data_IF_737926780870
#
_entry.id   IF_737926780870
#
_cell.length_a   1.000
_cell.length_b   1.000
_cell.length_c   1.000
_cell.angle_alpha   90.00
_cell.angle_beta   90.00
_cell.angle_gamma   90.00
#
_symmetry.space_group_name_H-M   'P 1'
#
loop_
_entity.id
_entity.type
_entity.pdbx_description
1 polymer ?
#
# COMPACT_ATOMS: atom_id res chain seq x y z
N UNK A 1 37.03 -0.32 19.78
CA UNK A 1 35.78 -1.40 19.56
C UNK A 1 34.77 -1.60 18.86
N UNK A 2 34.42 -0.91 18.00
CA UNK A 2 33.45 -1.01 16.73
C UNK A 2 33.62 -2.10 15.75
N UNK A 3 34.48 -2.50 15.34
CA UNK A 3 35.15 -3.39 14.38
C UNK A 3 34.41 -5.14 14.56
N UNK A 4 34.42 -4.99 16.02
CA UNK A 4 34.71 -6.74 16.30
C UNK A 4 32.64 -6.72 16.23
N UNK A 5 31.99 -6.15 17.30
CA UNK A 5 30.37 -6.30 16.98
C UNK A 5 30.01 -6.23 15.33
N UNK A 6 30.45 -5.54 14.44
CA UNK A 6 30.03 -5.84 12.72
C UNK A 6 30.30 -7.16 12.29
N UNK A 7 31.44 -7.76 12.85
CA UNK A 7 32.25 -8.95 12.27
C UNK A 7 31.39 -10.20 13.06
N UNK A 8 30.81 -10.15 14.13
CA UNK A 8 30.08 -10.84 14.93
C UNK A 8 28.39 -10.77 14.26
N UNK A 9 27.82 -9.95 14.23
CA UNK A 9 26.59 -9.92 12.92
C UNK A 9 26.86 -9.91 11.81
N UNK A 10 28.06 -10.02 10.84
CA UNK A 10 28.08 -10.80 9.98
C UNK A 10 27.98 -12.68 9.68
N UNK A 11 28.92 -12.71 10.39
CA UNK A 11 29.31 -14.73 10.98
C UNK A 11 27.75 -14.65 11.35
N UNK A 12 26.96 -14.11 12.07
CA UNK A 12 25.64 -14.58 12.63
C UNK A 12 24.57 -14.37 11.74
N UNK A 13 24.33 -13.54 10.38
CA UNK A 13 23.88 -13.78 9.26
C UNK A 13 23.79 -14.89 8.21
N UNK A 14 25.12 -15.01 8.00
CA UNK A 14 25.99 -15.86 7.48
C UNK A 14 25.35 -17.53 7.88
N UNK A 15 25.51 -17.94 8.91
CA UNK A 15 25.19 -19.15 9.58
C UNK A 15 23.40 -18.98 9.71
N UNK A 16 22.31 -18.25 9.85
CA UNK A 16 21.31 -17.97 9.24
C UNK A 16 20.74 -18.60 7.94
N UNK A 17 21.45 -18.03 7.12
CA UNK A 17 21.60 -17.99 5.68
C UNK A 17 21.23 -19.74 5.28
N UNK A 18 22.13 -20.36 5.85
CA UNK A 18 23.07 -21.72 5.79
C UNK A 18 22.08 -22.45 6.34
N UNK A 19 21.88 -22.34 7.58
CA UNK A 19 20.00 -23.30 8.16
C UNK A 19 19.09 -22.84 7.50
N UNK A 20 18.56 -21.74 6.50
CA UNK A 20 17.74 -21.42 5.76
C UNK A 20 17.45 -22.06 4.23
N UNK A 21 18.65 -22.41 3.72
CA UNK A 21 18.95 -23.25 2.68
C UNK A 21 18.95 -24.52 2.97
N UNK A 22 19.25 -25.54 3.76
CA UNK A 22 19.22 -26.57 4.51
C UNK A 22 17.43 -26.51 4.93
N UNK A 23 17.04 -26.23 5.31
CA UNK A 23 15.46 -26.85 5.32
C UNK A 23 14.47 -26.20 4.07
N UNK A 24 15.08 -25.85 3.00
CA UNK A 24 14.34 -25.90 2.03
C UNK A 24 14.81 -27.21 1.19
N UNK A 25 15.77 -27.75 1.08
CA UNK A 25 16.58 -29.03 0.49
C UNK A 25 15.71 -30.25 1.22
N UNK A 26 15.09 -29.95 2.77
CA UNK A 26 14.54 -30.90 3.23
C UNK A 26 13.42 -31.35 2.91
N UNK A 27 12.36 -30.26 3.01
CA UNK A 27 11.04 -30.23 2.16
C UNK A 27 10.97 -30.69 0.78
N UNK A 28 11.64 -30.32 -0.25
CA UNK A 28 12.21 -30.53 -1.48
C UNK A 28 12.02 -32.15 -1.80
N UNK A 29 12.75 -32.62 -0.66
CA UNK A 29 12.94 -34.21 -0.42
C UNK A 29 11.88 -35.13 -0.76
N UNK A 30 11.02 -34.72 0.03
CA UNK A 30 9.58 -35.38 0.89
C UNK A 30 8.34 -35.42 -0.11
N UNK A 31 7.88 -35.55 -1.23
CA UNK A 31 7.19 -35.88 -2.09
C UNK A 31 7.44 -36.54 -3.43
N UNK A 32 6.78 -37.79 -2.83
CA UNK A 32 6.29 -38.70 -3.46
C UNK A 32 4.60 -39.26 -3.94
N UNK A 33 3.93 -39.41 -4.91
CA UNK A 33 2.95 -39.33 -4.76
C UNK A 33 2.02 -40.69 -5.32
N UNK A 34 1.47 -41.24 -3.97
CA UNK A 34 0.56 -42.50 -4.58
C UNK A 34 -0.91 -42.10 -5.92
N UNK A 35 -0.94 -42.75 -6.51
CA UNK A 35 -2.23 -42.54 -7.41
C UNK A 35 -3.17 -43.84 -6.99
N UNK A 36 -4.51 -43.15 -7.00
CA UNK A 36 -5.71 -44.16 -7.98
C UNK A 36 -6.91 -43.44 -7.66
N UNK A 37 -7.93 -43.71 -8.32
CA UNK A 37 -9.13 -43.31 -9.05
C UNK A 37 -10.10 -43.99 -8.33
N UNK A 38 -11.15 -42.74 -8.30
CA UNK A 38 -12.99 -43.81 -8.69
C UNK A 38 -13.88 -42.39 -7.81
N UNK A 39 -15.13 -41.96 -8.62
CA UNK A 39 -16.20 -42.12 -9.08
C UNK A 39 -17.26 -41.98 -7.99
N UNK A 40 -18.11 -41.10 -8.07
CA UNK A 40 -19.69 -40.64 -8.71
C UNK A 40 -19.70 -39.29 -8.08
N UNK A 41 -21.16 -38.42 -8.33
CA UNK A 41 -22.00 -38.23 -9.48
C UNK A 41 -23.20 -37.77 -9.42
N UNK A 42 -24.24 -36.53 -9.91
CA UNK A 42 -25.64 -36.52 -9.27
C UNK A 42 -26.25 -36.05 -8.24
N UNK A 43 -27.32 -35.32 -8.61
CA UNK A 43 -28.29 -34.87 -9.35
C UNK A 43 -29.28 -33.80 -8.54
N UNK A 44 -30.13 -33.01 -9.22
CA UNK A 44 -30.89 -32.17 -8.42
C UNK A 44 -32.79 -33.08 -8.32
N UNK A 45 -33.78 -32.89 -7.61
CA UNK A 45 -34.85 -31.58 -7.67
C UNK A 45 -35.30 -31.06 -6.57
N UNK A 46 -36.50 -29.98 -6.90
CA UNK A 46 -37.63 -29.48 -6.06
C UNK A 46 -38.85 -29.65 -6.35
N UNK A 47 -39.95 -28.76 -6.23
CA UNK A 47 -40.78 -28.96 -4.80
C UNK A 47 -42.34 -29.27 -4.59
N UNK A 48 -43.15 -28.92 -3.92
CA UNK A 48 -44.34 -28.00 -3.96
C UNK A 48 -44.97 -26.74 -3.00
N UNK A 49 -45.92 -26.04 -2.92
CA UNK A 49 -46.24 -24.98 -2.48
C UNK A 49 -48.10 -25.38 -2.05
N UNK A 50 -48.95 -24.91 -1.09
CA UNK A 50 -49.97 -24.20 -1.16
C UNK A 50 -50.38 -23.13 -0.85
N UNK A 51 -51.49 -22.00 -0.94
CA UNK A 51 -51.84 -20.62 -0.83
C UNK A 51 -53.16 -20.14 -0.41
N UNK A 52 -53.43 -19.25 -0.49
CA UNK A 52 -54.82 -18.30 -0.01
C UNK A 52 -55.41 -17.75 1.55
N UNK A 53 -56.03 -16.79 1.64
CA UNK A 53 -56.13 -15.20 1.15
C UNK A 53 -57.29 -14.61 1.93
N UNK A 54 -57.61 -13.45 2.55
CA UNK A 54 -58.04 -11.82 2.34
C UNK A 54 -58.86 -12.27 4.06
N UNK A 55 -59.74 -10.92 4.34
CA UNK A 55 -59.50 -9.62 4.13
C UNK A 55 -59.88 -8.23 5.21
N UNK A 56 -59.72 -7.31 5.76
CA UNK A 56 -59.75 -6.54 6.79
C UNK A 56 -61.03 -5.41 7.19
N UNK A 57 -61.57 -4.72 8.04
CA UNK A 57 -61.87 -3.38 8.33
C UNK A 57 -60.43 -2.90 9.53
N UNK A 58 -61.68 -1.40 9.89
CA UNK A 58 -60.98 -0.16 9.33
C UNK A 58 -60.48 0.75 10.61
N UNK A 59 -60.25 2.05 10.72
CA UNK A 59 -59.36 2.89 11.58
C UNK A 59 -60.18 4.03 12.56
N UNK A 60 -59.79 4.37 13.60
CA UNK A 60 -59.80 5.29 14.63
C UNK A 60 -58.62 6.19 15.14
N UNK A 61 -58.06 7.40 14.59
CA UNK A 61 -58.35 8.58 15.06
C UNK A 61 -57.66 8.70 16.95
N UNK A 62 -57.25 9.72 16.88
CA UNK A 62 -55.73 10.37 17.82
C UNK A 62 -56.36 10.63 18.94
N UNK A 63 -55.13 10.25 20.01
CA UNK A 63 -54.85 11.37 21.44
C UNK A 63 -53.39 11.31 21.35
N UNK A 64 -53.04 12.40 22.23
CA UNK A 64 -51.75 13.12 22.79
C UNK A 64 -51.47 12.73 23.57
N UNK A 65 -50.06 12.41 23.70
CA UNK A 65 -48.95 12.44 24.91
C UNK A 65 -47.69 12.78 24.43
N UNK A 66 -46.84 13.95 25.00
CA UNK A 66 -45.00 13.90 25.28
C UNK A 66 -44.57 13.68 24.10
N UNK A 67 -44.20 14.86 24.00
CA UNK A 67 -43.05 15.06 23.22
C UNK A 67 -41.67 14.84 24.28
N UNK A 68 -40.97 14.20 24.29
CA UNK A 68 -39.75 14.10 24.75
C UNK A 68 -38.88 14.35 23.81
N UNK A 69 -37.71 15.41 24.25
CA UNK A 69 -37.04 15.68 22.99
C UNK A 69 -35.70 14.70 22.76
N UNK A 70 -35.60 14.29 21.85
CA UNK A 70 -34.62 13.28 20.97
C UNK A 70 -33.07 13.43 21.54
N UNK A 71 -32.39 13.38 22.46
CA UNK A 71 -31.20 13.65 22.92
C UNK A 71 -30.42 14.00 21.40
N UNK A 72 -29.85 14.97 21.21
CA UNK A 72 -29.27 15.06 19.87
C UNK A 72 -27.61 14.29 20.15
N UNK A 73 -27.44 12.76 19.33
CA UNK A 73 -26.58 12.50 19.42
C UNK A 73 -24.98 13.22 18.87
N UNK A 74 -23.94 13.36 20.01
CA UNK A 74 -23.04 14.38 19.60
C UNK A 74 -22.37 14.15 17.96
N UNK A 75 -23.06 14.66 17.03
CA UNK A 75 -21.48 14.35 15.88
C UNK A 75 -20.73 14.67 16.45
N UNK A 76 -19.43 13.79 15.89
CA UNK A 76 -18.49 13.86 16.47
C UNK A 76 -17.50 15.14 16.02
N UNK A 77 -17.24 15.82 17.12
CA UNK A 77 -16.65 16.82 16.26
C UNK A 77 -14.80 16.29 15.90
N UNK A 78 -14.93 16.99 14.35
CA UNK A 78 -13.68 16.42 13.91
C UNK A 78 -12.54 16.80 14.67
N UNK A 79 -11.81 15.70 14.98
CA UNK A 79 -10.32 16.54 15.19
C UNK A 79 -9.51 17.22 14.69
N UNK A 80 -9.08 18.45 14.19
CA UNK A 80 -8.28 18.92 13.98
C UNK A 80 -6.93 18.60 13.27
N UNK A 81 -6.84 18.45 12.35
CA UNK A 81 -5.32 17.56 11.49
C UNK A 81 -4.25 18.40 11.92
N UNK A 82 -2.93 17.50 12.77
CA UNK A 82 -2.04 17.76 12.72
C UNK A 82 -1.62 18.91 11.18
N UNK A 83 -1.06 19.90 11.73
CA UNK A 83 0.00 20.96 11.07
C UNK A 83 0.97 20.23 9.31
N UNK A 84 1.32 19.11 10.40
CA UNK A 84 2.13 18.93 9.31
C UNK A 84 1.15 17.58 8.04
N UNK A 85 0.42 16.82 8.62
CA UNK A 85 -0.91 16.46 7.76
C UNK A 85 -1.44 17.09 6.85
N UNK A 86 -1.90 18.43 7.34
CA UNK A 86 -2.36 19.77 6.50
C UNK A 86 -1.26 19.74 5.39
N UNK A 87 -0.36 20.58 5.77
CA UNK A 87 0.90 20.64 5.22
C UNK A 87 1.35 19.52 3.92
N UNK A 88 1.29 18.31 4.20
CA UNK A 88 1.33 17.17 3.59
C UNK A 88 0.40 16.94 2.64
N UNK A 89 -0.91 16.82 2.85
CA UNK A 89 -2.28 17.08 2.13
C UNK A 89 -2.38 18.33 1.03
N UNK A 90 -1.89 19.74 1.59
CA UNK A 90 -1.54 20.75 0.33
C UNK A 90 -0.07 20.18 -0.61
N UNK A 91 1.17 19.29 -0.43
CA UNK A 91 1.52 19.02 -1.13
C UNK A 91 1.19 17.59 -1.98
N UNK A 92 0.10 16.96 -1.53
CA UNK A 92 -0.82 15.95 -2.50
C UNK A 92 -1.24 16.73 -3.61
N UNK A 93 -2.73 17.18 -3.24
CA UNK A 93 -3.72 18.03 -3.44
C UNK A 93 -2.70 19.00 -4.67
N UNK A 94 -1.22 19.27 -4.71
CA UNK A 94 -0.36 20.41 -5.87
C UNK A 94 0.31 20.00 -6.09
N UNK A 95 1.61 19.28 -5.97
CA UNK A 95 2.68 18.73 -7.00
C UNK A 95 2.57 17.61 -7.31
N UNK A 96 2.10 16.52 -6.15
CA UNK A 96 1.75 15.02 -6.60
C UNK A 96 0.78 15.03 -7.66
N UNK A 97 -0.71 15.57 -7.07
CA UNK A 97 -1.81 15.90 -8.84
C UNK A 97 -1.78 16.58 -9.99
N UNK A 98 -0.99 17.47 -9.92
CA UNK A 98 0.04 17.98 -10.97
C UNK A 98 0.43 16.80 -11.60
N UNK A 99 1.25 16.02 -11.54
CA UNK A 99 2.43 15.61 -11.88
C UNK A 99 1.51 14.49 -12.30
N UNK A 100 0.25 13.75 -11.64
CA UNK A 100 -1.00 12.98 -11.76
C UNK A 100 -1.80 13.25 -12.94
N UNK A 101 -1.80 14.04 -13.20
CA UNK A 101 -2.90 14.92 -13.92
C UNK A 101 -2.25 15.26 -15.16
N UNK A 102 -0.79 15.18 -15.84
CA UNK A 102 0.15 15.49 -16.77
C UNK A 102 0.46 13.95 -17.44
N UNK A 103 0.77 13.20 -16.46
CA UNK A 103 0.58 11.65 -16.58
C UNK A 103 -0.41 11.13 -17.01
N UNK A 104 -1.74 11.65 -17.08
CA UNK A 104 -2.80 11.14 -17.64
C UNK A 104 -3.23 11.77 -18.81
N UNK A 105 -2.52 12.64 -19.39
CA UNK A 105 -2.65 13.32 -20.47
C UNK A 105 -1.48 12.76 -21.31
N UNK A 106 -0.47 12.40 -21.14
CA UNK A 106 0.43 11.33 -21.84
C UNK A 106 -0.22 9.42 -22.10
N UNK A 107 -0.65 9.66 -20.81
CA UNK A 107 -1.88 8.20 -21.15
C UNK A 107 -1.02 6.83 -20.96
N UNK A 108 -1.60 5.64 -21.06
CA UNK A 108 -1.10 4.41 -21.54
C UNK A 108 -0.23 4.21 -19.61
N UNK A 109 1.01 3.38 -19.91
CA UNK A 109 2.07 2.67 -18.68
C UNK A 109 2.16 3.66 -17.73
N UNK A 110 2.20 5.46 -18.49
CA UNK A 110 3.07 6.79 -17.79
C UNK A 110 2.08 6.89 -16.33
N UNK A 111 0.43 7.00 -17.21
CA UNK A 111 -0.39 7.53 -16.38
C UNK A 111 -0.91 6.35 -15.43
N UNK A 112 -0.69 5.34 -15.95
CA UNK A 112 -0.48 3.70 -14.66
C UNK A 112 0.28 3.94 -13.45
N UNK A 113 1.83 4.44 -14.22
CA UNK A 113 2.85 4.41 -13.31
C UNK A 113 2.67 5.16 -12.40
N UNK A 114 1.91 7.08 -12.68
CA UNK A 114 1.90 7.56 -11.93
C UNK A 114 0.43 7.34 -10.79
N UNK A 115 -0.55 7.05 -11.48
CA UNK A 115 -1.44 6.36 -10.20
C UNK A 115 -0.63 5.47 -8.97
N UNK A 116 0.22 4.69 -9.60
CA UNK A 116 0.99 3.94 -8.61
C UNK A 116 2.00 4.46 -7.45
N UNK A 117 2.40 5.58 -7.70
CA UNK A 117 3.07 6.74 -7.25
C UNK A 117 1.72 7.39 -6.32
N UNK A 118 0.51 7.99 -6.57
CA UNK A 118 -0.09 8.41 -6.30
C UNK A 118 -0.38 7.70 -4.66
N UNK A 119 -0.93 6.39 -5.00
CA UNK A 119 -1.18 5.38 -4.11
C UNK A 119 0.01 5.11 -3.07
N UNK A 120 1.14 4.93 -3.60
CA UNK A 120 2.33 5.16 -2.72
C UNK A 120 2.71 6.53 -1.46
N UNK A 121 2.13 7.40 -1.81
CA UNK A 121 2.32 9.10 -1.05
C UNK A 121 1.01 8.93 -0.23
N UNK A 122 -0.48 8.12 -0.96
CA UNK A 122 -1.50 8.29 -0.14
C UNK A 122 -0.74 7.28 1.29
N UNK A 123 -0.58 5.96 1.16
CA UNK A 123 -0.23 5.41 1.95
C UNK A 123 0.60 5.93 3.06
N UNK A 124 2.15 6.82 2.42
CA UNK A 124 2.38 7.35 3.53
C UNK A 124 2.03 8.60 4.05
N UNK A 125 0.81 9.42 3.46
CA UNK A 125 -0.30 9.95 4.45
C UNK A 125 -0.71 9.58 5.56
N UNK A 126 -1.21 7.77 5.30
CA UNK A 126 -2.04 6.91 6.67
C UNK A 126 -0.84 7.11 7.54
N UNK A 127 0.57 6.54 7.14
CA UNK A 127 1.64 6.36 7.96
C UNK A 127 2.34 7.65 8.97
N UNK A 128 2.25 8.37 8.13
CA UNK A 128 2.54 9.77 8.84
C UNK A 128 1.05 10.23 10.10
N UNK A 129 -0.02 10.38 9.43
CA UNK A 129 -0.88 10.42 10.16
C UNK A 129 -1.28 9.34 11.53
N UNK A 130 -0.54 8.06 11.17
CA UNK A 130 -0.67 6.90 12.67
C UNK A 130 0.35 7.61 13.32
N UNK A 131 1.45 8.18 12.95
CA UNK A 131 2.98 8.30 13.70
C UNK A 131 2.72 9.68 14.49
N UNK A 132 1.32 10.41 14.58
CA UNK A 132 1.09 11.36 15.08
C UNK A 132 0.22 11.10 16.31
N UNK A 133 -0.20 9.99 16.08
CA UNK A 133 -1.34 9.28 17.38
C UNK A 133 -1.01 7.97 17.97
N UNK A 134 0.34 7.58 17.83
CA UNK A 134 0.90 6.32 17.90
C UNK A 134 2.61 6.87 18.57
N UNK A 135 3.23 5.93 19.87
CA UNK A 135 4.85 5.50 19.58
C UNK A 135 5.29 4.86 18.42
N UNK A 136 6.61 5.38 18.09
CA UNK A 136 7.15 4.29 17.07
C UNK A 136 7.27 2.98 17.96
N UNK A 137 7.37 2.00 17.36
CA UNK A 137 7.18 0.30 17.26
C UNK A 137 8.88 -0.06 17.99
N UNK A 138 8.99 -0.79 18.74
CA UNK A 138 10.45 -1.64 18.93
C UNK A 138 10.72 -2.16 17.60
N UNK A 139 12.02 -1.75 17.09
CA UNK A 139 12.06 -2.57 15.43
C UNK A 139 13.47 -3.57 15.69
N UNK A 140 13.42 -4.40 17.18
CA UNK A 140 14.06 -5.35 17.38
C UNK A 140 13.10 -6.48 18.51
N UNK A 141 12.03 -6.20 18.52
CA UNK A 141 11.11 -6.71 19.49
C UNK A 141 10.33 -7.06 19.25
N UNK A 142 8.99 -7.64 20.12
CA UNK A 142 7.90 -8.05 19.13
C UNK A 142 6.82 -7.43 18.49
N UNK A 143 7.54 -6.06 18.39
CA UNK A 143 6.14 -4.67 17.64
C UNK A 143 7.02 -4.58 16.11
N UNK A 144 8.06 -5.23 16.25
CA UNK A 144 8.29 -5.70 14.86
C UNK A 144 7.78 -6.03 13.52
N UNK A 145 6.76 -6.80 13.87
CA UNK A 145 5.89 -7.38 12.66
C UNK A 145 4.58 -6.24 12.47
N UNK A 146 4.48 -5.49 13.47
CA UNK A 146 3.62 -4.46 13.80
C UNK A 146 3.95 -3.35 12.75
N UNK A 147 5.33 -2.55 13.15
CA UNK A 147 5.96 -1.88 12.08
C UNK A 147 5.92 -2.23 10.33
N UNK A 148 6.38 -3.49 10.57
CA UNK A 148 6.31 -4.05 8.89
C UNK A 148 5.18 -4.29 8.65
N UNK A 149 3.88 -4.53 9.17
CA UNK A 149 2.50 -4.14 8.33
C UNK A 149 2.07 -2.85 8.16
N UNK A 150 3.26 -2.20 8.85
CA UNK A 150 2.55 -0.23 8.76
C UNK A 150 3.23 0.01 7.41
N UNK A 151 4.65 -0.06 7.06
CA UNK A 151 5.13 -0.04 6.00
C UNK A 151 4.92 -0.66 4.60
N UNK A 152 4.33 -1.96 4.96
CA UNK A 152 4.12 -3.01 3.49
C UNK A 152 3.44 -1.94 2.80
N UNK A 153 2.26 -1.67 2.73
CA UNK A 153 1.64 -0.91 1.64
C UNK A 153 2.29 0.52 0.70
N UNK A 154 2.71 0.71 1.30
CA UNK A 154 4.59 2.13 1.41
C UNK A 154 5.55 1.16 0.01
N UNK A 155 5.51 0.10 0.53
CA UNK A 155 6.56 -0.97 -0.60
C UNK A 155 6.21 -1.90 -1.17
N UNK A 156 4.79 -1.94 -1.19
CA UNK A 156 4.18 -2.78 -2.21
C UNK A 156 3.91 -1.72 -3.69
N UNK A 157 3.59 -0.32 -3.47
CA UNK A 157 4.00 0.59 -4.14
C UNK A 157 4.71 1.16 -4.92
N UNK A 158 5.90 0.95 -4.28
CA UNK A 158 7.40 1.31 -4.69
C UNK A 158 7.74 -0.07 -5.34
N UNK A 159 7.45 -1.01 -5.04
CA UNK A 159 7.46 -2.68 -6.35
C UNK A 159 6.99 -2.84 -7.55
N UNK A 160 5.39 -2.29 -7.62
CA UNK A 160 4.58 -1.68 -8.41
C UNK A 160 5.71 -1.05 -9.44
N UNK A 161 5.79 0.43 -8.91
CA UNK A 161 6.45 0.93 -9.98
C UNK A 161 7.58 0.59 -10.84
N UNK A 162 7.96 0.07 -10.02
CA UNK A 162 9.47 -0.38 -10.63
C UNK A 162 9.15 -1.79 -11.69
N UNK A 163 8.24 -2.83 -11.04
CA UNK A 163 7.69 -4.13 -11.57
C UNK A 163 7.33 -3.17 -13.21
N UNK A 164 6.27 -2.26 -13.35
CA UNK A 164 5.77 -1.96 -14.12
C UNK A 164 7.02 -1.22 -15.23
N UNK A 165 7.68 -0.46 -15.07
CA UNK A 165 8.84 -0.36 -15.97
C UNK A 165 9.60 -1.28 -16.44
N UNK A 166 10.16 -2.28 -15.59
CA UNK A 166 11.20 -3.73 -15.77
C UNK A 166 10.41 -4.71 -16.73
N UNK A 167 9.15 -5.23 -16.61
CA UNK A 167 8.34 -5.76 -17.56
C UNK A 167 7.51 -4.65 -19.43
N UNK A 168 8.42 -3.59 -19.09
CA UNK A 168 8.22 -2.57 -20.20
C UNK A 168 9.10 -2.13 -21.29
N UNK A 169 10.21 -3.02 -21.32
CA UNK A 169 11.76 -2.56 -21.27
C UNK A 169 11.58 -2.26 -22.84
N UNK A 170 10.46 -2.58 -23.59
CA UNK A 170 10.76 -2.56 -25.13
C UNK A 170 9.61 -0.81 -25.19
N UNK A 171 9.43 -0.68 -24.07
CA UNK A 171 8.38 0.55 -24.44
C UNK A 171 9.36 1.81 -25.44
N UNK A 172 8.53 3.17 -26.01
CA UNK A 172 9.04 4.41 -25.95
C UNK A 172 9.20 5.12 -25.20
N UNK A 173 8.33 5.03 -23.93
CA UNK A 173 8.60 5.81 -22.84
C UNK A 173 9.05 4.92 -21.33
N UNK A 174 9.85 4.22 -21.94
CA UNK A 174 10.34 3.67 -20.96
C UNK A 174 11.88 4.59 -20.21
N UNK A 175 12.17 5.83 -20.81
CA UNK A 175 13.08 6.65 -20.30
C UNK A 175 12.59 7.57 -18.99
N UNK A 176 11.05 8.24 -19.19
CA UNK A 176 10.06 8.36 -18.52
C UNK A 176 9.83 6.87 -17.34
N UNK A 177 9.71 6.03 -17.46
CA UNK A 177 9.45 5.34 -16.46
C UNK A 177 10.43 4.76 -15.88
N UNK A 178 12.07 5.11 -16.12
CA UNK A 178 12.78 4.74 -15.57
C UNK A 178 13.15 6.00 -14.53
N UNK A 179 12.81 6.99 -14.95
CA UNK A 179 13.07 8.81 -14.43
C UNK A 179 12.48 8.58 -12.52
N UNK A 180 11.10 7.68 -12.92
CA UNK A 180 10.77 7.39 -11.63
C UNK A 180 10.74 6.37 -11.34
N UNK A 181 10.44 5.20 -11.60
CA UNK A 181 11.47 4.02 -11.00
C UNK A 181 13.07 4.36 -10.18
N UNK A 182 13.47 5.14 -10.67
CA UNK A 182 14.84 5.63 -9.99
C UNK A 182 14.59 6.36 -9.15
N UNK A 183 13.71 7.16 -9.00
CA UNK A 183 13.48 7.90 -7.91
C UNK A 183 12.20 7.53 -6.92
N UNK A 184 11.76 6.77 -6.84
CA UNK A 184 10.28 5.82 -6.43
C UNK A 184 10.67 5.42 -4.96
N UNK A 185 12.57 4.98 -4.64
CA UNK A 185 12.94 4.89 -3.39
C UNK A 185 12.75 6.30 -2.62
N UNK A 186 12.25 7.51 -3.04
CA UNK A 186 12.31 8.92 -2.13
C UNK A 186 10.89 8.25 -1.43
N UNK A 187 9.75 7.58 -1.31
CA UNK A 187 8.80 6.95 -0.53
C UNK A 187 9.09 6.10 0.64
N UNK A 188 10.37 5.66 0.71
CA UNK A 188 10.93 4.75 1.89
C UNK A 188 11.58 6.47 3.51
N UNK A 189 12.06 7.40 2.75
CA UNK A 189 12.05 8.41 3.59
C UNK A 189 11.37 8.28 5.14
N UNK A 190 10.37 8.11 5.40
CA UNK A 190 9.52 7.92 6.22
C UNK A 190 10.00 6.80 7.22
N UNK A 191 11.44 5.87 6.89
CA UNK A 191 12.31 4.38 7.80
C UNK A 191 13.44 5.26 8.36
N UNK A 192 13.61 6.10 7.83
CA UNK A 192 15.29 7.09 8.12
C UNK A 192 15.24 8.01 9.06
N UNK A 193 15.65 7.37 9.67
CA UNK A 193 15.74 8.04 11.26
C UNK A 193 16.63 9.14 11.33
N UNK A 194 17.65 9.03 10.49
CA UNK A 194 18.72 10.09 10.58
C UNK A 194 19.04 10.63 9.30
N UNK A 195 18.63 11.87 9.06
CA UNK A 195 18.51 12.78 8.28
C UNK A 195 17.53 12.88 6.96
N UNK A 196 15.93 12.46 6.81
CA UNK A 196 15.59 11.69 6.22
C UNK A 196 15.81 12.77 4.73
N UNK A 197 15.85 14.09 5.01
CA UNK A 197 15.95 14.63 3.87
C UNK A 197 16.86 14.42 2.84
N UNK A 198 18.17 13.79 3.46
CA UNK A 198 19.33 13.31 2.52
C UNK A 198 18.91 12.21 1.38
N UNK A 199 17.99 11.00 1.96
CA UNK A 199 17.48 10.27 1.29
C UNK A 199 16.73 10.88 0.35
N UNK A 200 15.92 11.95 0.22
CA UNK A 200 14.96 12.60 -0.78
C UNK A 200 16.04 13.74 -1.16
N UNK A 201 17.23 13.77 -1.61
CA UNK A 201 18.12 14.50 -2.09
C UNK A 201 19.17 13.73 -3.33
N UNK A 202 19.63 12.14 -1.82
CA UNK A 202 19.82 11.44 -3.24
C UNK A 202 19.03 10.93 -3.89
N UNK A 203 17.26 10.30 -3.71
CA UNK A 203 16.62 9.41 -5.00
C UNK A 203 16.39 11.03 -6.19
N UNK A 204 16.12 12.62 -5.71
CA UNK A 204 16.53 13.02 -6.70
C UNK A 204 17.43 13.13 -7.21
N UNK A 205 18.88 12.74 -7.14
CA UNK A 205 20.09 12.80 -7.93
C UNK A 205 19.77 11.17 -9.24
N UNK A 206 19.28 10.03 -8.22
CA UNK A 206 18.75 9.10 -9.60
C UNK A 206 18.18 9.41 -10.28
N UNK A 207 16.48 10.38 -10.20
CA UNK A 207 15.75 10.16 -10.78
C UNK A 207 16.29 11.11 -11.79
N UNK A 208 17.17 12.51 -11.26
CA UNK A 208 17.46 13.27 -13.01
C UNK A 208 18.96 12.85 -13.59
N UNK A 209 19.04 11.88 -13.67
CA UNK A 209 19.49 10.67 -14.63
C UNK A 209 19.30 10.59 -15.48
N UNK A 210 17.70 9.76 -15.80
CA UNK A 210 16.61 9.90 -17.00
C UNK A 210 16.18 10.97 -17.03
N UNK A 211 16.01 11.71 -16.00
CA UNK A 211 15.11 13.05 -16.14
C UNK A 211 15.71 14.00 -16.84
N UNK A 212 16.75 14.12 -17.12
CA UNK A 212 17.76 15.00 -17.32
C UNK A 212 17.47 14.78 -19.31
N UNK A 213 17.27 12.91 -19.36
CA UNK A 213 17.35 12.99 -20.53
C UNK A 213 15.83 13.22 -21.39
N UNK A 214 15.07 13.04 -20.69
CA UNK A 214 14.05 13.14 -21.05
C UNK A 214 14.05 14.38 -21.30
N UNK A 215 14.64 15.70 -20.43
CA UNK A 215 13.91 16.82 -20.60
C UNK A 215 14.84 17.23 -21.76
N UNK A 216 15.71 16.71 -22.57
CA UNK A 216 16.32 16.87 -23.92
C UNK A 216 15.80 16.29 -25.06
N UNK A 217 15.61 14.91 -24.71
CA UNK A 217 14.88 14.09 -25.78
C UNK A 217 13.09 15.29 -26.34
N UNK A 218 12.55 15.81 -25.18
CA UNK A 218 11.16 16.06 -25.27
C UNK A 218 11.35 17.77 -25.46
N UNK A 219 12.21 18.65 -25.75
CA UNK A 219 12.78 20.02 -25.54
C UNK A 219 11.73 20.89 -26.35
N UNK A 220 11.19 20.42 -27.75
CA UNK A 220 11.17 20.98 -28.91
C UNK A 220 9.76 20.72 -29.18
#
# INVERSE_FOLDING_TARGET
MAANSQMHNLTTLIKRLEAATSRLEDIASSTEPPADATVLNQAIPSPPNPSLAAPPPPPAASDSKAITPAAAKPEPVAEPLPESIEEFDAFLNTSVDKYVKLSHQLGGLVAEQAALVKSGFQEQRKFLLISTKAKKPNLSGPDLPVYESLIKPINEALMAVTELKDANRPSPMYTQLSTVSDGIMVLAWVTIDTRPYKHVDECLGSAQFFGNRVLKEQKD
#
